data_IF_985810520792
#
_entry.id   IF_985810520792
#
_cell.length_a   1.000
_cell.length_b   1.000
_cell.length_c   1.000
_cell.angle_alpha   90.00
_cell.angle_beta   90.00
_cell.angle_gamma   90.00
#
_symmetry.space_group_name_H-M   'P 1'
#
loop_
_entity.id
_entity.type
_entity.pdbx_description
1 polymer ?
#
# COMPACT_ATOMS: atom_id res chain seq x y z
N UNK A 1 -0.56 -26.97 -46.52
CA UNK A 1 0.44 -26.97 -45.56
C UNK A 1 -0.18 -25.78 -44.99
N UNK A 2 -0.98 -26.17 -43.85
CA UNK A 2 -1.42 -24.76 -43.12
C UNK A 2 -0.59 -24.17 -42.20
N UNK A 3 -0.10 -23.34 -42.28
CA UNK A 3 1.24 -23.02 -41.35
C UNK A 3 0.21 -22.33 -40.21
N UNK A 4 0.53 -22.75 -39.05
CA UNK A 4 0.04 -22.50 -37.53
C UNK A 4 0.73 -21.34 -37.11
N UNK A 5 0.44 -19.71 -36.92
CA UNK A 5 0.35 -18.66 -36.74
C UNK A 5 1.07 -18.75 -35.34
N UNK A 6 2.09 -19.36 -34.58
CA UNK A 6 1.84 -19.02 -33.24
C UNK A 6 1.98 -17.64 -32.33
N UNK A 7 0.68 -17.19 -32.21
CA UNK A 7 0.45 -16.01 -31.80
C UNK A 7 1.35 -16.19 -30.38
N UNK A 8 2.47 -15.51 -30.55
CA UNK A 8 3.35 -15.18 -29.27
C UNK A 8 2.58 -14.04 -28.46
N UNK A 9 2.28 -14.45 -27.26
CA UNK A 9 1.74 -13.74 -26.13
C UNK A 9 2.71 -12.60 -26.44
N UNK A 10 2.55 -11.80 -26.53
CA UNK A 10 3.14 -10.52 -26.15
C UNK A 10 3.22 -9.92 -24.92
N UNK A 11 3.34 -10.25 -24.17
CA UNK A 11 3.97 -9.65 -22.26
C UNK A 11 3.75 -8.40 -23.60
N UNK A 12 3.48 -7.43 -23.16
CA UNK A 12 3.74 -5.71 -23.18
C UNK A 12 4.00 -5.46 -21.65
N UNK A 13 4.76 -5.87 -21.42
CA UNK A 13 5.47 -5.43 -19.97
C UNK A 13 4.96 -4.11 -19.52
N UNK A 14 4.40 -3.50 -18.70
CA UNK A 14 4.53 -1.92 -18.82
C UNK A 14 5.42 -1.75 -18.67
N UNK A 15 6.46 -0.56 -19.72
CA UNK A 15 7.43 -0.51 -19.66
C UNK A 15 8.17 0.98 -18.82
N UNK A 16 6.92 1.01 -17.96
CA UNK A 16 6.77 1.75 -17.07
C UNK A 16 6.57 1.53 -15.43
N UNK A 17 6.98 -0.34 -15.57
CA UNK A 17 6.84 -0.80 -13.92
C UNK A 17 7.66 -0.17 -12.76
N UNK A 18 8.75 0.69 -13.45
CA UNK A 18 9.24 1.14 -11.86
C UNK A 18 8.93 2.40 -11.85
N UNK A 19 7.71 3.50 -12.59
CA UNK A 19 6.85 4.38 -11.63
C UNK A 19 5.71 4.10 -11.37
N UNK A 20 5.21 2.83 -11.92
CA UNK A 20 3.98 2.38 -10.85
C UNK A 20 4.26 1.90 -9.63
N UNK A 21 5.88 1.27 -9.33
CA UNK A 21 6.23 1.05 -8.15
C UNK A 21 6.44 2.44 -7.31
N UNK A 22 7.24 3.55 -7.60
CA UNK A 22 7.41 4.39 -6.94
C UNK A 22 6.20 5.10 -6.43
N UNK A 23 5.13 5.13 -7.07
CA UNK A 23 3.73 5.81 -7.01
C UNK A 23 2.90 5.04 -6.01
N UNK A 24 3.42 3.41 -5.95
CA UNK A 24 2.59 2.85 -4.89
C UNK A 24 2.78 3.02 -3.68
N UNK A 25 4.73 3.14 -3.46
CA UNK A 25 5.20 3.23 -2.32
C UNK A 25 4.74 4.48 -2.04
N UNK A 26 4.82 5.50 -2.75
CA UNK A 26 4.07 7.25 -1.73
C UNK A 26 2.85 6.71 -1.59
N UNK A 27 1.87 6.65 -2.56
CA UNK A 27 0.76 6.10 -1.85
C UNK A 27 0.42 5.38 -0.26
N UNK A 28 1.44 4.61 -0.28
CA UNK A 28 1.38 3.43 0.52
C UNK A 28 1.68 3.93 2.36
N UNK A 29 2.75 4.88 1.76
CA UNK A 29 3.30 5.78 2.92
C UNK A 29 2.13 6.84 3.35
N UNK A 30 1.53 7.30 2.11
CA UNK A 30 0.49 8.38 3.05
C UNK A 30 -0.56 7.44 3.56
N UNK A 31 -1.31 6.13 2.91
CA UNK A 31 -2.14 5.22 3.60
C UNK A 31 -1.46 4.71 5.41
N UNK A 32 -0.41 4.53 5.14
CA UNK A 32 0.15 4.60 6.99
C UNK A 32 0.18 5.69 7.69
N UNK A 33 0.62 6.95 7.03
CA UNK A 33 0.36 7.94 7.77
C UNK A 33 -0.80 8.94 8.32
N UNK A 34 -2.11 8.89 7.21
CA UNK A 34 -3.24 9.31 7.42
C UNK A 34 -4.50 7.94 7.75
N UNK A 35 -4.49 7.15 7.34
CA UNK A 35 -4.92 6.00 7.66
C UNK A 35 -4.84 5.55 9.11
N UNK A 36 -3.74 4.94 9.24
CA UNK A 36 -2.92 4.10 10.65
C UNK A 36 -2.63 5.07 11.67
N UNK A 37 -1.75 6.33 10.96
CA UNK A 37 -1.30 7.33 11.75
C UNK A 37 -2.83 8.50 12.29
N UNK A 38 -3.81 7.87 12.04
CA UNK A 38 -4.87 8.58 12.08
C UNK A 38 -4.74 8.74 13.69
N UNK A 39 -5.34 10.52 14.12
CA UNK A 39 -5.15 10.80 15.94
C UNK A 39 -6.26 9.69 16.52
N UNK A 40 -7.55 9.54 15.46
CA UNK A 40 -8.73 9.03 16.41
C UNK A 40 -8.58 7.48 16.20
N UNK A 41 -7.59 7.11 16.06
CA UNK A 41 -6.64 6.06 16.37
C UNK A 41 -6.11 5.22 17.91
N UNK A 42 -5.90 6.64 18.24
CA UNK A 42 -5.18 6.59 19.35
C UNK A 42 -5.65 7.48 20.71
N UNK A 43 -5.56 6.82 21.53
CA UNK A 43 -5.72 7.85 23.08
C UNK A 43 -5.95 8.85 22.89
N UNK A 44 -6.87 9.78 23.17
CA UNK A 44 -7.15 11.20 23.71
C UNK A 44 -7.10 11.54 22.39
N UNK A 45 -6.79 11.24 20.69
CA UNK A 45 -6.72 11.57 20.05
C UNK A 45 -5.34 12.12 19.59
N UNK A 46 -4.39 11.41 20.06
CA UNK A 46 -3.01 12.00 19.69
C UNK A 46 -1.63 10.27 19.80
N UNK A 47 -1.18 10.84 18.44
CA UNK A 47 -0.95 9.80 17.73
C UNK A 47 0.45 8.92 18.66
N UNK A 48 1.04 9.97 19.71
CA UNK A 48 2.03 9.58 20.47
C UNK A 48 1.57 8.45 21.44
N UNK A 49 0.34 8.59 21.83
CA UNK A 49 0.07 7.79 22.87
C UNK A 49 -0.05 6.25 22.70
N UNK A 50 -0.64 5.62 23.21
CA UNK A 50 -0.85 3.90 23.12
C UNK A 50 -2.22 4.69 22.03
N UNK A 51 -2.44 2.86 21.24
CA UNK A 51 -3.51 3.19 20.57
C UNK A 51 -4.94 2.54 21.46
N UNK A 52 -5.81 2.71 20.86
CA UNK A 52 -7.50 2.68 21.35
C UNK A 52 -7.35 1.07 21.34
N UNK A 53 -7.59 0.27 22.57
CA UNK A 53 -7.68 -0.95 22.89
C UNK A 53 -8.28 -1.56 22.04
N UNK A 54 -8.02 -2.46 21.22
CA UNK A 54 -8.95 -3.62 19.77
C UNK A 54 -9.13 -2.59 18.77
N UNK A 55 -8.01 -1.39 18.41
CA UNK A 55 -7.97 -0.59 17.38
C UNK A 55 -6.40 -1.39 16.71
N UNK A 56 -6.52 -2.32 15.71
CA UNK A 56 -5.54 -2.42 15.62
C UNK A 56 -4.80 -1.58 14.69
N UNK A 57 -5.32 -0.48 13.75
CA UNK A 57 -4.64 -0.33 12.65
C UNK A 57 -3.84 0.90 13.63
N UNK A 58 -4.27 1.54 14.66
CA UNK A 58 -3.29 2.37 15.67
C UNK A 58 -2.24 1.24 16.00
N UNK A 59 -2.32 0.35 16.52
CA UNK A 59 -1.19 -0.57 16.64
C UNK A 59 -0.33 -1.32 15.80
N UNK A 60 -0.54 -1.26 14.83
CA UNK A 60 0.33 -1.44 13.35
C UNK A 60 0.92 0.02 13.12
N UNK A 61 0.74 0.70 13.07
CA UNK A 61 1.27 2.30 13.21
C UNK A 61 2.42 2.50 14.05
N UNK A 62 2.24 2.24 15.60
CA UNK A 62 3.13 2.64 16.47
C UNK A 62 4.09 1.23 16.58
N UNK A 63 3.73 0.61 15.53
CA UNK A 63 4.94 -1.03 16.30
C UNK A 63 4.27 -1.70 17.41
N UNK A 64 3.35 -2.94 16.97
CA UNK A 64 3.20 -3.31 18.56
C UNK A 64 4.14 -3.66 19.65
#
# INVERSE_FOLDING_TARGET
METIQKKSASFKGIKSAGWVIVICFIVAVLIFHFVLGNPSNFMNNDPNNHPLPGNFLGTIYKGG
#
